data_IF_146725574859
#
_entry.id   IF_146725574859
#
_cell.length_a   1.000
_cell.length_b   1.000
_cell.length_c   1.000
_cell.angle_alpha   90.00
_cell.angle_beta   90.00
_cell.angle_gamma   90.00
#
_symmetry.space_group_name_H-M   'P 1'
#
loop_
_entity.id
_entity.type
_entity.pdbx_description
1 polymer ?
#
# COMPACT_ATOMS: atom_id res chain seq x y z
N UNK A 1 -31.14 -21.46 26.11
CA UNK A 1 -29.80 -21.16 25.92
C UNK A 1 -29.68 -19.23 25.96
N UNK A 2 -29.55 -18.98 27.28
CA UNK A 2 -29.39 -17.20 27.66
C UNK A 2 -28.13 -16.80 27.39
N UNK A 3 -27.18 -17.72 27.33
CA UNK A 3 -25.89 -17.46 27.27
C UNK A 3 -25.06 -17.14 26.44
N UNK A 4 -26.00 -17.38 25.08
CA UNK A 4 -25.24 -17.06 23.51
C UNK A 4 -25.46 -15.27 23.22
N UNK A 5 -26.90 -14.75 23.60
CA UNK A 5 -27.00 -13.33 23.36
C UNK A 5 -26.12 -12.59 24.54
N UNK A 6 -25.75 -13.14 25.89
CA UNK A 6 -25.24 -12.39 26.71
C UNK A 6 -23.64 -12.12 26.02
N UNK A 7 -23.11 -13.12 25.81
CA UNK A 7 -21.84 -13.22 25.40
C UNK A 7 -21.78 -12.61 23.85
N UNK A 8 -22.67 -12.61 22.82
CA UNK A 8 -23.02 -11.70 21.83
C UNK A 8 -22.54 -10.32 22.31
N UNK A 9 -23.55 -9.88 23.29
CA UNK A 9 -23.56 -8.22 23.78
C UNK A 9 -22.19 -7.97 24.07
N UNK A 10 -21.55 -9.15 25.01
CA UNK A 10 -20.42 -8.95 25.76
C UNK A 10 -19.26 -8.89 24.71
N UNK A 11 -19.17 -9.88 23.49
CA UNK A 11 -18.22 -9.45 22.64
C UNK A 11 -18.36 -8.28 21.53
N UNK A 12 -19.94 -7.97 21.13
CA UNK A 12 -20.25 -6.53 20.45
C UNK A 12 -19.93 -5.73 21.36
N UNK A 13 -19.21 -5.50 22.28
CA UNK A 13 -18.78 -4.22 23.19
C UNK A 13 -17.32 -4.09 23.11
N UNK A 14 -17.25 -5.58 22.75
CA UNK A 14 -15.01 -5.61 22.70
C UNK A 14 -14.53 -5.10 21.58
N UNK A 15 -15.35 -3.51 21.22
CA UNK A 15 -14.34 -2.83 19.73
C UNK A 15 -13.17 -2.41 20.62
N UNK A 16 -12.07 -2.94 19.78
CA UNK A 16 -10.47 -2.40 20.00
C UNK A 16 -9.77 -1.71 18.81
N UNK A 17 -9.39 -0.79 19.27
CA UNK A 17 -8.50 -0.36 17.99
C UNK A 17 -7.14 -0.02 18.69
N UNK A 18 -6.09 0.46 17.57
CA UNK A 18 -4.81 0.44 17.71
C UNK A 18 -4.26 1.51 16.36
N UNK A 19 -3.24 2.28 17.28
CA UNK A 19 -2.51 3.41 16.51
C UNK A 19 -1.37 2.65 15.90
N UNK A 20 -0.45 2.90 14.57
CA UNK A 20 0.00 2.45 14.43
C UNK A 20 0.79 3.54 13.12
N UNK A 21 2.39 3.69 13.08
CA UNK A 21 2.85 4.19 12.28
C UNK A 21 3.36 3.88 10.66
N UNK A 22 3.32 3.64 9.38
CA UNK A 22 3.92 3.51 8.50
C UNK A 22 5.06 4.50 8.47
N UNK A 23 6.55 4.22 8.50
CA UNK A 23 7.08 4.81 7.83
C UNK A 23 7.59 5.58 6.46
N UNK A 24 7.74 6.32 6.53
CA UNK A 24 7.71 7.23 5.22
C UNK A 24 8.65 6.61 4.22
N UNK A 25 8.82 6.48 3.05
CA UNK A 25 9.31 6.00 1.78
C UNK A 25 10.53 7.22 1.58
N UNK A 26 10.30 8.58 2.46
CA UNK A 26 11.53 9.55 2.23
C UNK A 26 12.36 9.80 4.22
N UNK A 27 13.39 9.96 3.83
CA UNK A 27 13.56 9.78 5.41
C UNK A 27 13.39 11.65 5.56
N UNK A 28 13.05 12.39 4.34
CA UNK A 28 12.52 14.02 4.73
C UNK A 28 10.96 14.48 4.94
N UNK A 29 9.92 12.92 4.82
CA UNK A 29 8.96 12.87 5.45
C UNK A 29 8.31 12.04 6.31
N UNK A 30 7.27 13.16 6.44
CA UNK A 30 6.99 12.70 8.15
C UNK A 30 6.01 11.18 7.95
N UNK A 31 6.17 9.96 9.01
CA UNK A 31 5.39 8.72 8.42
C UNK A 31 4.03 9.20 8.86
N UNK A 32 3.19 8.19 8.27
CA UNK A 32 1.89 8.09 8.31
C UNK A 32 1.39 7.44 9.55
N UNK A 33 0.72 8.38 10.36
CA UNK A 33 0.06 8.00 11.08
C UNK A 33 -1.68 7.24 10.88
N UNK A 34 -1.55 6.04 11.26
CA UNK A 34 -2.85 5.56 11.34
C UNK A 34 -3.59 4.71 12.47
N UNK A 35 -4.75 5.08 12.62
CA UNK A 35 -5.64 4.17 12.98
C UNK A 35 -6.28 2.58 13.03
N UNK A 36 -6.75 2.01 13.45
CA UNK A 36 -7.16 0.58 12.76
C UNK A 36 -7.83 0.43 14.02
N UNK A 37 -9.45 0.33 13.57
CA UNK A 37 -10.45 -0.09 14.54
C UNK A 37 -11.27 -1.81 14.23
N UNK A 38 -11.45 -1.99 15.06
CA UNK A 38 -11.70 -3.63 14.75
C UNK A 38 -13.16 -3.76 15.80
N UNK A 39 -14.17 -4.56 14.97
CA UNK A 39 -15.61 -4.85 15.79
C UNK A 39 -15.46 -6.20 15.16
N UNK A 40 -16.04 -7.02 16.39
CA UNK A 40 -16.69 -8.36 15.80
C UNK A 40 -18.03 -8.36 15.27
N UNK A 41 -18.07 -9.46 14.09
CA UNK A 41 -18.58 -9.25 12.89
C UNK A 41 -19.58 -10.50 13.24
N UNK A 42 -19.15 -11.78 13.29
CA UNK A 42 -20.29 -13.08 13.97
C UNK A 42 -18.86 -13.64 14.84
N UNK A 43 -19.60 -15.32 15.71
CA UNK A 43 -18.93 -15.97 16.38
C UNK A 43 -19.81 -17.16 15.86
N UNK A 44 -18.90 -18.19 15.31
CA UNK A 44 -19.49 -19.28 15.41
C UNK A 44 -18.58 -20.46 16.26
N UNK A 45 -19.57 -20.84 16.93
CA UNK A 45 -18.86 -22.13 17.54
C UNK A 45 -19.18 -23.43 17.00
N UNK A 46 -18.20 -24.02 16.38
CA UNK A 46 -17.75 -25.26 15.90
C UNK A 46 -17.47 -26.77 16.27
N UNK A 47 -17.74 -27.88 16.16
CA UNK A 47 -17.38 -29.32 16.93
C UNK A 47 -15.76 -28.85 16.93
N UNK A 48 -14.81 -28.37 16.00
CA UNK A 48 -14.08 -28.54 15.71
C UNK A 48 -12.54 -27.33 15.79
N UNK A 49 -13.66 -26.46 16.41
CA UNK A 49 -13.14 -24.95 16.64
C UNK A 49 -14.40 -23.52 16.53
N UNK A 50 -13.59 -22.90 17.01
CA UNK A 50 -14.69 -21.46 17.53
C UNK A 50 -14.14 -20.28 16.46
N UNK A 51 -14.80 -20.03 15.10
CA UNK A 51 -14.25 -19.19 14.12
C UNK A 51 -15.41 -17.75 15.11
N UNK A 52 -13.86 -16.37 15.13
CA UNK A 52 -14.20 -14.99 15.02
C UNK A 52 -14.07 -14.38 14.08
N UNK A 53 -14.96 -13.81 13.45
CA UNK A 53 -15.14 -13.19 12.52
C UNK A 53 -15.12 -11.47 12.81
N UNK A 54 -13.65 -10.60 12.14
CA UNK A 54 -13.97 -9.25 12.76
C UNK A 54 -13.99 -8.53 11.50
N UNK A 55 -14.51 -7.35 11.74
CA UNK A 55 -14.63 -6.52 10.46
C UNK A 55 -13.92 -5.09 11.29
N UNK A 56 -12.84 -4.66 10.42
CA UNK A 56 -11.73 -3.62 10.68
C UNK A 56 -11.98 -2.59 9.55
N UNK A 57 -11.48 -1.79 9.93
CA UNK A 57 -12.00 -0.82 9.26
C UNK A 57 -10.18 0.76 9.64
N UNK A 58 -9.38 0.47 8.81
CA UNK A 58 -8.16 1.47 9.11
C UNK A 58 -8.57 3.11 8.63
N UNK A 59 -8.02 4.02 9.19
CA UNK A 59 -7.77 5.71 8.23
C UNK A 59 -6.71 6.02 8.64
N UNK A 60 -5.97 7.12 7.94
CA UNK A 60 -4.91 8.01 8.37
C UNK A 60 -5.48 9.22 9.78
N UNK A 61 -4.74 9.45 10.06
CA UNK A 61 -4.60 10.35 11.37
C UNK A 61 -5.31 11.27 10.28
N UNK A 62 -4.37 12.02 9.50
CA UNK A 62 -4.46 12.88 8.54
C UNK A 62 -5.06 12.67 7.04
N UNK A 63 -6.27 13.45 6.41
CA UNK A 63 -6.14 12.94 5.21
C UNK A 63 -5.41 14.38 4.38
N UNK A 64 -4.26 13.93 3.46
CA UNK A 64 -3.66 14.70 2.56
C UNK A 64 -3.82 14.56 1.10
N UNK A 65 -3.84 13.49 0.87
CA UNK A 65 -4.95 13.32 -0.58
C UNK A 65 -6.35 13.48 -1.16
N UNK A 66 -6.52 14.47 -1.54
CA UNK A 66 -7.60 15.27 -1.86
C UNK A 66 -8.29 14.40 -3.07
N UNK A 67 -7.60 13.79 -3.81
CA UNK A 67 -8.12 13.63 -5.51
C UNK A 67 -9.56 12.70 -5.47
N UNK A 68 -10.41 12.37 -6.20
CA UNK A 68 -11.42 12.05 -5.83
C UNK A 68 -11.27 10.37 -6.11
N UNK A 69 -11.97 10.19 -5.32
CA UNK A 69 -11.69 7.81 -5.06
C UNK A 69 -13.20 7.34 -4.67
N UNK A 70 -13.38 6.18 -5.62
CA UNK A 70 -14.19 5.40 -5.03
C UNK A 70 -13.85 4.54 -3.81
N UNK A 71 -13.08 5.18 -3.49
CA UNK A 71 -12.40 4.28 -2.13
C UNK A 71 -11.38 2.76 -2.01
N UNK A 72 -11.42 1.84 -1.44
CA UNK A 72 -10.55 1.16 -1.33
C UNK A 72 -11.37 0.12 -2.53
N UNK A 73 -9.96 -0.67 -3.41
CA UNK A 73 -10.75 -1.80 -3.97
C UNK A 73 -10.90 -3.36 -3.27
N UNK A 74 -12.56 -3.15 -3.39
CA UNK A 74 -13.18 -4.32 -3.03
C UNK A 74 -12.87 -5.69 -4.52
N UNK A 75 -11.95 -6.83 -4.04
CA UNK A 75 -12.13 -7.65 -5.19
C UNK A 75 -12.08 -9.44 -4.63
N UNK A 76 -12.36 -10.44 -5.91
CA UNK A 76 -12.37 -11.83 -5.79
C UNK A 76 -11.40 -11.44 -4.77
N UNK A 77 -10.77 -12.74 -3.66
CA UNK A 77 -9.99 -12.77 -3.08
C UNK A 77 -9.03 -13.72 -3.28
N UNK A 78 -7.54 -13.99 -3.29
CA UNK A 78 -6.80 -15.09 -3.74
C UNK A 78 -7.67 -16.67 -3.59
N UNK A 79 -8.18 -17.34 -3.76
CA UNK A 79 -8.98 -18.18 -4.11
C UNK A 79 -9.32 -19.26 -2.94
N UNK A 80 -9.13 -18.60 -1.27
CA UNK A 80 -9.56 -18.94 -0.38
C UNK A 80 -11.11 -18.77 -0.28
N UNK A 81 -11.75 -19.45 -1.52
CA UNK A 81 -13.26 -18.95 -1.68
C UNK A 81 -14.22 -20.51 -1.01
N UNK A 82 -14.02 -21.09 -0.33
CA UNK A 82 -14.79 -21.92 -0.12
C UNK A 82 -15.01 -22.45 1.17
N UNK A 83 -15.55 -21.79 2.34
CA UNK A 83 -16.10 -21.49 2.73
C UNK A 83 -15.93 -22.55 3.99
N UNK A 84 -14.70 -23.94 4.09
CA UNK A 84 -14.80 -24.53 5.05
C UNK A 84 -13.15 -23.78 5.68
N UNK A 85 -13.39 -22.89 6.00
CA UNK A 85 -12.40 -21.84 6.40
C UNK A 85 -11.45 -22.32 7.65
N UNK A 86 -11.82 -24.03 8.14
CA UNK A 86 -11.19 -24.09 9.36
C UNK A 86 -10.58 -25.52 8.78
N UNK A 87 -9.40 -25.13 8.06
CA UNK A 87 -7.78 -25.59 8.40
C UNK A 87 -7.39 -25.37 9.44
N UNK A 88 -7.71 -26.04 10.46
CA UNK A 88 -7.09 -25.32 11.94
C UNK A 88 -5.83 -26.89 11.93
N UNK A 89 -5.13 -26.20 11.14
CA UNK A 89 -3.44 -27.24 11.35
C UNK A 89 -3.79 -27.50 13.35
N UNK A 90 -1.91 -27.91 13.45
CA UNK A 90 -1.92 -28.12 14.70
C UNK A 90 -1.96 -26.86 16.04
N UNK A 91 -2.28 -25.79 14.85
CA UNK A 91 -1.48 -24.57 15.69
C UNK A 91 -2.86 -24.31 16.38
N UNK A 92 -2.53 -23.72 17.62
CA UNK A 92 -3.94 -23.44 18.50
C UNK A 92 -5.04 -22.47 18.45
N UNK A 93 -3.97 -21.40 17.00
CA UNK A 93 -5.07 -19.90 16.66
C UNK A 93 -4.20 -19.85 15.36
N UNK A 94 -5.14 -19.50 14.48
CA UNK A 94 -4.67 -19.35 13.04
C UNK A 94 -5.69 -18.09 13.15
N UNK A 95 -4.99 -17.02 12.40
CA UNK A 95 -5.87 -15.53 12.01
C UNK A 95 -5.95 -15.68 10.53
N UNK A 96 -6.44 -15.20 9.49
CA UNK A 96 -7.17 -15.22 8.42
C UNK A 96 -7.40 -14.12 7.78
N UNK A 97 -6.87 -13.43 7.14
CA UNK A 97 -6.55 -12.36 6.54
C UNK A 97 -7.42 -11.45 5.32
N UNK A 98 -8.15 -10.96 5.07
CA UNK A 98 -8.77 -10.75 3.55
C UNK A 98 -8.08 -10.09 2.99
N UNK A 99 -7.99 -9.97 1.33
CA UNK A 99 -7.52 -8.86 0.78
C UNK A 99 -7.75 -7.81 0.50
N UNK A 100 -9.12 -7.48 0.80
CA UNK A 100 -10.20 -6.43 1.13
C UNK A 100 -9.44 -5.60 2.00
N UNK A 101 -9.01 -6.29 3.39
CA UNK A 101 -8.73 -5.78 4.29
C UNK A 101 -7.15 -4.66 4.14
N UNK A 102 -6.64 -5.43 3.36
CA UNK A 102 -5.03 -5.14 3.21
C UNK A 102 -5.44 -3.83 1.98
N UNK A 103 -6.43 -3.82 0.98
CA UNK A 103 -6.48 -2.93 -0.05
C UNK A 103 -7.18 -1.90 1.40
N UNK A 104 -7.81 -1.80 2.11
CA UNK A 104 -8.20 -0.80 3.41
C UNK A 104 -7.25 -0.09 3.76
N UNK A 105 -6.31 -0.86 4.39
CA UNK A 105 -5.13 -0.29 4.72
C UNK A 105 -4.26 0.24 3.63
N UNK A 106 -3.84 0.07 2.56
CA UNK A 106 -3.32 0.30 1.39
C UNK A 106 -3.96 1.87 1.23
N UNK A 107 -5.35 2.02 0.97
CA UNK A 107 -6.27 2.72 0.19
C UNK A 107 -5.55 4.31 1.75
N UNK A 108 -6.11 3.31 2.72
CA UNK A 108 -5.88 4.82 3.56
C UNK A 108 -4.26 5.40 4.23
N UNK A 109 -3.48 4.48 3.84
CA UNK A 109 -2.18 4.98 3.79
C UNK A 109 -1.86 6.03 2.75
N UNK A 110 -2.66 5.94 1.31
CA UNK A 110 -2.43 6.57 0.10
C UNK A 110 -3.08 7.54 0.82
N UNK A 111 -4.47 7.50 1.41
CA UNK A 111 -5.02 8.84 1.54
C UNK A 111 -4.00 9.67 2.68
N UNK A 112 -3.06 9.45 3.58
CA UNK A 112 -2.61 9.77 4.22
C UNK A 112 -0.89 10.49 3.76
N UNK A 113 -1.05 10.60 2.81
CA UNK A 113 0.23 10.93 1.86
C UNK A 113 1.55 10.32 1.55
N UNK A 114 1.06 8.62 1.98
CA UNK A 114 2.10 7.44 1.91
C UNK A 114 3.09 7.88 0.54
N UNK A 115 2.46 7.73 -0.90
CA UNK A 115 3.13 7.89 -2.08
C UNK A 115 3.39 9.53 -2.20
N UNK A 116 3.16 10.33 -1.25
CA UNK A 116 3.45 11.94 -1.72
C UNK A 116 5.27 12.12 -1.09
N UNK A 117 6.10 12.55 -1.28
CA UNK A 117 7.11 12.55 -0.90
C UNK A 117 7.85 13.34 -1.86
N UNK A 118 9.24 13.79 -1.58
CA UNK A 118 10.29 14.02 -2.20
C UNK A 118 11.03 13.16 -2.80
N UNK A 119 11.73 12.71 -3.31
CA UNK A 119 12.71 11.60 -3.76
C UNK A 119 14.23 11.50 -3.36
N UNK A 120 14.56 11.39 -2.52
CA UNK A 120 15.79 11.40 -1.44
C UNK A 120 17.33 11.33 -2.49
N UNK A 121 18.07 12.41 -2.99
CA UNK A 121 18.95 11.83 -3.30
C UNK A 121 20.12 10.35 -3.20
N UNK A 122 19.72 10.18 -2.08
CA UNK A 122 20.80 8.86 -1.47
C UNK A 122 19.98 7.55 -2.18
N UNK A 123 18.64 7.48 -3.09
CA UNK A 123 17.92 6.61 -3.67
C UNK A 123 18.65 6.92 -5.22
N UNK A 124 18.93 7.91 -5.60
CA UNK A 124 20.12 7.66 -6.61
C UNK A 124 21.47 7.72 -6.60
N UNK A 125 22.15 7.19 -5.67
CA UNK A 125 23.26 7.64 -5.30
C UNK A 125 24.50 6.58 -6.23
N UNK A 126 23.74 5.51 -6.69
CA UNK A 126 24.35 4.31 -6.97
C UNK A 126 23.77 4.34 -8.59
N UNK A 127 23.68 5.90 -9.52
CA UNK A 127 23.19 6.21 -10.40
C UNK A 127 24.02 7.21 -10.91
N UNK A 128 24.90 7.24 -11.75
CA UNK A 128 26.20 7.62 -12.41
C UNK A 128 25.20 8.84 -13.35
N UNK A 129 24.58 10.17 -12.27
CA UNK A 129 23.76 10.78 -13.31
C UNK A 129 24.55 11.78 -13.95
N UNK A 130 25.83 12.69 -13.49
CA UNK A 130 26.49 13.29 -13.82
C UNK A 130 27.33 12.34 -15.29
N UNK A 131 27.50 11.49 -15.62
CA UNK A 131 28.00 10.72 -16.56
C UNK A 131 26.85 11.24 -17.94
N UNK A 132 25.74 11.23 -17.29
CA UNK A 132 24.77 11.61 -18.35
C UNK A 132 24.09 13.22 -18.28
N UNK A 133 24.78 13.93 -18.13
CA UNK A 133 24.62 15.26 -18.10
C UNK A 133 23.67 16.08 -17.26
N UNK A 134 23.29 14.75 -16.30
CA UNK A 134 22.37 15.34 -15.25
C UNK A 134 22.65 15.95 -13.85
N UNK A 135 22.74 17.07 -13.72
CA UNK A 135 23.35 17.87 -12.29
C UNK A 135 21.66 18.45 -11.58
N UNK A 136 22.06 18.65 -10.10
CA UNK A 136 20.87 19.00 -9.42
C UNK A 136 19.29 18.96 -9.76
N UNK A 137 19.12 17.16 -9.76
CA UNK A 137 18.50 16.50 -9.76
C UNK A 137 17.45 17.05 -8.56
N UNK A 138 16.35 17.58 -8.41
CA UNK A 138 15.32 17.24 -7.51
C UNK A 138 13.93 16.95 -7.90
N UNK A 139 13.09 15.59 -7.51
CA UNK A 139 12.47 15.26 -7.87
C UNK A 139 10.86 14.62 -6.76
N UNK A 140 9.98 14.79 -7.42
CA UNK A 140 8.71 14.93 -6.31
C UNK A 140 7.54 13.81 -7.05
N UNK A 141 8.13 13.05 -6.08
CA UNK A 141 6.75 11.44 -6.25
C UNK A 141 5.35 12.13 -5.77
N UNK A 142 4.10 11.76 -6.43
CA UNK A 142 2.79 11.73 -6.33
C UNK A 142 2.09 10.74 -6.65
N UNK A 143 1.29 9.85 -5.53
CA UNK A 143 0.81 8.77 -5.81
C UNK A 143 -0.86 9.24 -6.11
N UNK A 144 -1.36 9.04 -7.40
CA UNK A 144 -2.50 9.26 -8.06
C UNK A 144 -3.56 8.61 -8.03
N UNK A 145 -3.43 7.18 -7.92
CA UNK A 145 -3.85 6.40 -7.62
C UNK A 145 -4.16 5.66 -6.19
N UNK A 146 -4.69 4.75 -4.99
CA UNK A 146 -4.08 3.90 -4.12
C UNK A 146 -3.99 2.77 -5.20
N UNK A 147 -2.95 2.35 -4.28
CA UNK A 147 -1.98 0.90 -4.62
C UNK A 147 -3.30 0.10 -4.29
N UNK A 148 -3.32 -1.11 -4.98
CA UNK A 148 -4.84 -2.33 -4.66
C UNK A 148 -3.21 -3.67 -4.71
N UNK A 149 -3.50 -4.50 -3.86
CA UNK A 149 -3.40 -5.79 -3.94
C UNK A 149 -4.23 -6.77 -4.53
N UNK A 150 -4.12 -7.66 -5.54
CA UNK A 150 -5.20 -8.04 -6.27
C UNK A 150 -4.06 -9.93 -7.02
N UNK A 151 -5.27 -10.36 -7.12
CA UNK A 151 -4.81 -11.28 -7.82
C UNK A 151 -3.54 -12.44 -6.81
N UNK A 152 -3.97 -13.85 -6.92
CA UNK A 152 -2.88 -14.36 -6.18
C UNK A 152 -2.39 -15.07 -7.84
N UNK A 153 -1.09 -15.09 -8.08
CA UNK A 153 -0.18 -15.66 -9.27
C UNK A 153 0.02 -16.90 -8.52
N UNK A 154 0.11 -17.98 -8.50
CA UNK A 154 1.27 -18.86 -8.02
C UNK A 154 0.57 -18.92 -6.37
N UNK A 155 -0.26 -18.06 -5.72
CA UNK A 155 -0.22 -18.34 -4.05
C UNK A 155 0.15 -16.98 -3.86
N UNK A 156 0.99 -16.24 -4.65
CA UNK A 156 1.85 -15.18 -4.55
C UNK A 156 0.35 -13.79 -4.43
N UNK A 157 0.73 -12.63 -3.41
CA UNK A 157 0.04 -11.45 -3.63
C UNK A 157 0.57 -10.47 -4.91
N UNK A 158 -0.09 -9.97 -6.16
CA UNK A 158 0.22 -8.85 -6.08
C UNK A 158 -0.02 -7.79 -6.54
N UNK A 159 0.83 -6.59 -5.35
CA UNK A 159 0.25 -5.11 -5.47
C UNK A 159 0.94 -4.63 -6.66
N UNK A 160 -0.54 -3.80 -7.37
CA UNK A 160 -0.40 -2.86 -8.69
C UNK A 160 -0.09 -1.62 -7.88
N UNK A 161 0.84 -0.72 -8.30
CA UNK A 161 0.80 0.77 -8.32
C UNK A 161 0.53 1.03 -9.57
N UNK A 162 -0.30 2.20 -9.17
CA UNK A 162 -0.49 3.07 -11.34
C UNK A 162 -0.80 4.09 -10.88
N UNK A 163 -0.58 5.12 -11.60
CA UNK A 163 -0.30 6.74 -12.11
C UNK A 163 0.58 7.32 -10.97
N UNK A 164 1.48 6.81 -10.56
CA UNK A 164 2.51 7.64 -10.30
C UNK A 164 3.31 8.72 -10.73
N UNK A 165 2.61 9.74 -10.74
CA UNK A 165 3.87 11.01 -11.06
C UNK A 165 4.44 11.09 -10.68
N UNK A 166 5.58 11.72 -11.74
CA UNK A 166 7.12 12.23 -11.32
C UNK A 166 7.09 13.67 -11.63
N UNK A 167 7.25 14.76 -10.57
CA UNK A 167 7.96 15.95 -11.41
C UNK A 167 9.62 16.36 -10.95
N UNK A 168 10.08 16.45 -11.66
CA UNK A 168 11.49 16.38 -11.70
C UNK A 168 12.08 18.19 -12.30
N UNK A 169 12.82 18.55 -11.66
CA UNK A 169 13.77 19.49 -12.11
C UNK A 169 15.10 19.18 -11.86
N UNK A 170 16.36 19.59 -13.22
CA UNK A 170 17.56 19.48 -12.98
C UNK A 170 18.21 20.08 -13.72
N UNK A 171 19.54 20.50 -14.65
CA UNK A 171 20.57 20.66 -15.10
C UNK A 171 20.89 19.60 -16.02
N UNK A 172 20.51 19.67 -17.17
CA UNK A 172 20.60 18.94 -18.32
C UNK A 172 22.08 19.35 -19.49
N UNK A 173 22.72 19.01 -19.42
CA UNK A 173 23.70 19.62 -20.57
C UNK A 173 24.16 20.87 -20.15
N UNK A 174 24.03 21.43 -18.32
CA UNK A 174 24.22 22.73 -18.55
C UNK A 174 22.62 23.85 -18.54
N UNK A 175 21.55 23.14 -18.63
CA UNK A 175 20.72 23.87 -19.35
C UNK A 175 19.18 23.39 -18.33
N UNK A 176 18.63 23.98 -17.84
CA UNK A 176 17.58 24.01 -16.74
C UNK A 176 16.89 22.76 -17.59
N UNK A 177 16.35 22.26 -17.10
CA UNK A 177 15.17 21.03 -17.67
C UNK A 177 13.73 20.96 -16.17
N UNK A 178 12.88 21.11 -16.63
CA UNK A 178 11.42 20.26 -16.09
C UNK A 178 10.80 19.48 -16.55
N UNK A 179 10.73 18.04 -15.91
CA UNK A 179 10.13 17.11 -16.52
C UNK A 179 8.52 16.29 -15.99
N UNK A 180 8.22 15.86 -16.40
CA UNK A 180 6.53 15.10 -15.99
C UNK A 180 6.66 14.31 -16.26
N UNK A 181 6.35 12.59 -15.63
CA UNK A 181 6.36 11.79 -16.04
C UNK A 181 5.35 10.65 -15.19
N UNK A 182 4.58 9.51 -15.35
CA UNK A 182 4.08 8.47 -14.87
C UNK A 182 4.50 7.63 -14.99
N UNK A 183 4.34 6.73 -14.12
CA UNK A 183 5.09 5.60 -14.14
C UNK A 183 4.24 4.73 -13.20
N UNK A 184 4.06 3.15 -13.67
CA UNK A 184 3.18 1.83 -12.84
C UNK A 184 4.23 1.10 -12.96
N UNK A 185 3.94 0.27 -12.19
CA UNK A 185 4.07 -1.39 -11.88
C UNK A 185 3.42 -2.07 -10.84
N UNK A 186 4.14 -3.21 -11.62
CA UNK A 186 3.60 -4.60 -10.74
C UNK A 186 4.34 -5.26 -9.39
N UNK A 187 4.08 -5.19 -8.26
CA UNK A 187 5.21 -6.24 -7.60
C UNK A 187 4.86 -7.21 -6.57
N UNK A 188 5.63 -8.33 -6.30
CA UNK A 188 4.84 -9.55 -5.56
C UNK A 188 5.13 -8.76 -4.04
N UNK A 189 3.91 -9.01 -3.72
CA UNK A 189 3.66 -8.24 -1.72
C UNK A 189 3.25 -9.61 -1.16
N UNK A 190 4.44 -9.56 -0.10
CA UNK A 190 4.45 -10.89 1.17
C UNK A 190 4.55 -10.34 2.48
N UNK A 191 3.75 -10.90 3.04
CA UNK A 191 3.34 -11.05 4.40
C UNK A 191 3.87 -12.32 5.26
N UNK A 192 4.75 -11.96 5.87
CA UNK A 192 5.23 -12.70 7.08
C UNK A 192 5.32 -12.29 8.46
N UNK A 193 5.16 -13.68 8.70
CA UNK A 193 4.88 -13.77 10.46
C UNK A 193 5.79 -14.23 11.24
N UNK A 194 6.62 -13.78 11.52
CA UNK A 194 7.70 -14.38 12.85
C UNK A 194 8.04 -14.10 14.29
N UNK A 195 8.30 -14.68 14.99
CA UNK A 195 8.55 -14.30 16.42
C UNK A 195 7.46 -13.21 16.97
N UNK A 196 6.29 -13.44 16.40
CA UNK A 196 5.30 -12.84 17.42
C UNK A 196 5.26 -11.19 16.46
N UNK A 197 5.72 -11.56 15.41
CA UNK A 197 5.32 -9.76 14.78
C UNK A 197 5.27 -10.09 12.97
N UNK A 198 4.70 -8.89 12.65
CA UNK A 198 3.83 -9.46 11.10
C UNK A 198 4.75 -8.68 10.50
N UNK A 199 5.78 -8.64 9.41
CA UNK A 199 5.99 -7.75 8.67
C UNK A 199 5.95 -8.21 7.00
N UNK A 200 5.93 -6.90 6.81
CA UNK A 200 5.50 -6.55 4.78
C UNK A 200 6.54 -6.31 4.09
N UNK A 201 6.83 -6.96 2.94
CA UNK A 201 7.27 -6.83 1.94
C UNK A 201 7.06 -7.02 0.49
N UNK A 202 8.42 -6.11 -0.29
CA UNK A 202 8.09 -5.98 -1.58
C UNK A 202 9.06 -6.45 -2.33
N UNK A 203 8.37 -7.43 -3.32
CA UNK A 203 9.93 -7.93 -4.07
C UNK A 203 9.17 -8.32 -5.70
N UNK A 204 10.24 -8.63 -6.50
CA UNK A 204 9.46 -8.95 -8.19
C UNK A 204 9.37 -7.76 -8.96
N UNK A 205 9.46 -6.93 -8.57
CA UNK A 205 8.89 -5.84 -9.48
C UNK A 205 9.14 -5.90 -10.82
N UNK A 206 8.15 -6.19 -11.36
CA UNK A 206 7.53 -5.99 -12.90
C UNK A 206 6.71 -5.38 -13.47
N UNK A 207 6.23 -5.41 -15.08
CA UNK A 207 5.56 -4.56 -15.58
C UNK A 207 5.51 -3.40 -15.84
N UNK A 208 6.82 -3.00 -15.40
CA UNK A 208 6.86 -1.40 -15.47
C UNK A 208 7.19 -0.46 -16.42
N UNK A 209 5.49 0.52 -16.18
CA UNK A 209 5.92 1.51 -17.27
C UNK A 209 5.96 2.89 -16.90
N UNK A 210 6.70 3.25 -17.85
CA UNK A 210 7.06 4.91 -17.61
C UNK A 210 6.69 5.47 -18.99
N UNK A 211 5.72 6.57 -18.78
CA UNK A 211 5.58 7.55 -19.47
C UNK A 211 5.66 9.09 -19.73
N UNK A 212 6.53 9.56 -20.11
CA UNK A 212 7.26 10.90 -20.55
C UNK A 212 6.33 11.80 -20.97
N UNK A 213 5.38 12.63 -20.35
CA UNK A 213 4.55 13.18 -20.42
C UNK A 213 4.65 14.94 -20.90
N UNK A 214 5.47 15.96 -20.33
CA UNK A 214 6.06 16.88 -20.58
C UNK A 214 7.57 16.78 -20.08
N UNK A 215 8.21 18.00 -21.31
CA UNK A 215 9.36 18.58 -20.60
C UNK A 215 9.39 19.67 -21.53
N UNK A 216 9.57 20.40 -20.48
CA UNK A 216 9.74 21.86 -20.54
C UNK A 216 11.32 21.92 -20.80
N UNK A 217 11.87 23.01 -21.66
CA UNK A 217 12.53 23.88 -22.11
C UNK A 217 12.82 24.87 -23.07
N UNK A 218 12.90 25.91 -22.47
CA UNK A 218 12.28 27.38 -23.31
C UNK A 218 13.62 27.35 -24.61
N UNK A 219 14.72 26.15 -24.71
CA UNK A 219 15.63 25.96 -25.90
C UNK A 219 16.03 24.88 -26.45
N UNK A 220 15.10 23.81 -26.11
CA UNK A 220 15.46 22.14 -26.50
C UNK A 220 14.15 22.08 -27.60
N UNK A 221 14.20 21.98 -28.28
CA UNK A 221 13.43 21.74 -29.75
C UNK A 221 13.05 20.07 -29.36
N UNK A 222 11.50 19.35 -29.23
CA UNK A 222 11.59 17.99 -28.86
C UNK A 222 12.49 16.77 -30.52
N UNK A 223 12.84 17.81 -31.53
CA UNK A 223 13.26 17.35 -32.38
C UNK A 223 14.33 16.31 -32.42
N UNK A 224 15.57 17.25 -31.64
CA UNK A 224 17.31 16.86 -31.26
C UNK A 224 17.44 15.91 -30.12
N UNK A 225 16.71 14.99 -29.24
CA UNK A 225 16.52 14.14 -28.21
C UNK A 225 16.00 12.43 -29.27
#
# INVERSE_FOLDING_TARGET
NALAPMLIDALGSLAFGFDFELPSLSPAAEPVQMHVATDFSSVDFGTEGELLALRSLAVPSETLVTYESKGAPAREGCGLVEQSLVVLGEAPMEIIMNDDTVNMILFSAWRGGFLDFDLPPELLADVDLESFGVLDLEAQVSGLLAPAVSDCKDGQLLLHIGDVKITATMQFLGKPLDMEAYASFDAVFEITAADGKISFGVSDVGNVKLELTAMQDDQIEMEDV
#
